data_IF_265201009220
#
_entry.id   IF_265201009220
#
_cell.length_a   1.000
_cell.length_b   1.000
_cell.length_c   1.000
_cell.angle_alpha   90.00
_cell.angle_beta   90.00
_cell.angle_gamma   90.00
#
_symmetry.space_group_name_H-M   'P 1'
#
loop_
_entity.id
_entity.type
_entity.pdbx_description
1 polymer ?
#
# COMPACT_ATOMS: atom_id res chain seq x y z
N UNK A 1 9.07 -38.34 20.68
CA UNK A 1 9.50 -37.11 21.46
C UNK A 1 10.80 -36.47 20.34
N UNK A 2 10.77 -35.30 19.68
CA UNK A 2 11.29 -34.35 19.07
C UNK A 2 11.05 -32.77 19.16
N UNK A 3 10.98 -32.32 19.81
CA UNK A 3 10.97 -31.05 20.23
C UNK A 3 11.00 -30.26 19.09
N UNK A 4 10.13 -29.34 18.98
CA UNK A 4 10.34 -28.54 17.18
C UNK A 4 11.30 -27.30 17.99
N UNK A 5 11.77 -26.81 17.25
CA UNK A 5 12.69 -25.16 17.44
C UNK A 5 11.65 -24.12 17.32
N UNK A 6 11.95 -23.17 17.95
CA UNK A 6 11.28 -21.93 18.07
C UNK A 6 12.20 -20.67 16.97
N UNK A 7 11.21 -20.47 16.61
CA UNK A 7 11.54 -19.40 15.34
C UNK A 7 11.95 -18.27 16.12
N UNK A 8 13.36 -18.27 15.47
CA UNK A 8 14.26 -16.99 16.30
C UNK A 8 13.88 -15.60 15.79
N UNK A 9 13.23 -14.85 16.72
CA UNK A 9 12.72 -13.36 16.28
C UNK A 9 14.52 -12.99 15.83
N UNK A 10 14.27 -12.35 14.63
CA UNK A 10 15.80 -11.75 13.61
C UNK A 10 16.14 -10.74 14.55
N UNK A 11 17.00 -10.46 15.23
CA UNK A 11 17.66 -8.95 15.41
C UNK A 11 17.74 -8.17 13.95
N UNK A 12 17.44 -7.55 13.59
CA UNK A 12 17.97 -6.94 12.28
C UNK A 12 17.79 -5.38 13.36
N UNK A 13 18.99 -4.63 13.44
CA UNK A 13 19.58 -3.80 13.67
C UNK A 13 21.57 -3.51 13.43
N UNK A 14 21.42 -2.57 12.44
CA UNK A 14 22.84 -1.88 13.00
C UNK A 14 23.03 -1.04 11.46
N UNK A 15 22.31 -0.07 12.20
CA UNK A 15 22.59 1.05 10.79
C UNK A 15 21.45 2.36 10.50
N UNK A 16 20.45 2.51 11.63
CA UNK A 16 19.58 3.31 11.51
C UNK A 16 20.30 4.71 12.25
N UNK A 17 20.65 5.61 11.29
CA UNK A 17 20.59 7.14 11.77
C UNK A 17 19.66 7.28 12.85
N UNK A 18 19.99 7.65 14.10
CA UNK A 18 19.64 7.49 15.17
C UNK A 18 18.98 9.03 15.54
N UNK A 19 17.79 9.40 15.19
CA UNK A 19 17.22 10.77 15.57
C UNK A 19 18.27 11.13 16.38
N UNK A 20 18.20 12.02 16.76
CA UNK A 20 19.62 13.03 17.40
C UNK A 20 18.04 12.96 18.83
N UNK A 21 18.57 12.65 20.04
CA UNK A 21 17.86 12.61 21.21
C UNK A 21 16.43 12.94 21.10
N UNK A 22 15.90 11.73 20.94
CA UNK A 22 14.10 12.08 21.19
C UNK A 22 12.77 12.86 20.78
N UNK A 23 13.53 13.42 19.68
CA UNK A 23 12.43 14.61 18.92
C UNK A 23 11.74 13.75 18.19
N UNK A 24 10.64 13.64 17.72
CA UNK A 24 9.40 13.52 16.86
C UNK A 24 9.55 14.14 15.74
N UNK A 25 9.21 13.74 14.45
CA UNK A 25 8.98 14.46 13.45
C UNK A 25 7.71 14.90 13.44
N UNK A 26 7.31 15.38 12.83
CA UNK A 26 6.17 16.34 12.68
C UNK A 26 5.55 16.23 11.55
N UNK A 27 4.42 16.06 11.91
CA UNK A 27 3.93 15.58 10.40
C UNK A 27 1.94 15.99 10.23
N UNK A 28 1.68 16.20 8.93
CA UNK A 28 0.70 16.47 8.64
C UNK A 28 0.09 16.17 8.27
N UNK A 29 -1.48 15.74 8.21
CA UNK A 29 -2.35 14.62 7.11
C UNK A 29 -2.97 15.39 6.62
N UNK A 30 -3.08 15.52 5.13
CA UNK A 30 -4.28 16.32 4.37
C UNK A 30 -5.20 15.14 3.60
N UNK A 31 -6.33 15.39 3.81
CA UNK A 31 -8.00 14.47 3.80
C UNK A 31 -8.06 14.10 5.23
N UNK A 32 -7.73 14.22 6.31
CA UNK A 32 -7.93 13.82 7.56
C UNK A 32 -9.60 13.36 7.75
N UNK A 33 -10.45 13.41 6.77
CA UNK A 33 -11.84 13.48 7.05
C UNK A 33 -12.11 12.40 6.45
N UNK A 34 -11.47 11.47 5.11
CA UNK A 34 -11.79 10.37 4.92
C UNK A 34 -11.20 8.97 5.47
N UNK A 35 -11.67 8.21 5.25
CA UNK A 35 -11.14 6.54 5.63
C UNK A 35 -9.88 6.64 5.83
N UNK A 36 -8.89 6.94 5.20
CA UNK A 36 -7.58 6.20 4.95
C UNK A 36 -6.84 7.02 5.94
N UNK A 37 -7.63 8.57 6.00
CA UNK A 37 -7.22 10.15 7.01
C UNK A 37 -7.48 9.44 8.63
N UNK A 38 -8.57 8.74 8.61
CA UNK A 38 -8.87 8.42 9.98
C UNK A 38 -7.92 7.47 10.57
N UNK A 39 -7.48 6.13 9.46
CA UNK A 39 -6.34 5.18 9.56
C UNK A 39 -5.24 5.68 10.06
N UNK A 40 -4.49 6.76 9.31
CA UNK A 40 -3.37 7.83 9.54
C UNK A 40 -3.45 8.01 10.60
N UNK A 41 -4.65 8.40 11.69
CA UNK A 41 -4.72 8.95 12.94
C UNK A 41 -4.81 7.85 13.58
N UNK A 42 -5.67 7.21 13.77
CA UNK A 42 -5.25 5.80 14.18
C UNK A 42 -4.13 5.52 14.45
N UNK A 43 -3.38 4.93 13.73
CA UNK A 43 -1.96 4.43 13.62
C UNK A 43 -0.72 5.25 14.27
N UNK A 44 -1.30 6.67 13.84
CA UNK A 44 0.21 7.34 13.97
C UNK A 44 -0.33 8.45 15.53
N UNK A 45 -1.39 8.52 16.20
CA UNK A 45 -1.41 8.42 17.03
C UNK A 45 -0.76 7.54 18.53
N UNK A 46 -0.44 6.14 18.20
CA UNK A 46 0.31 5.49 18.73
C UNK A 46 2.24 5.36 18.29
N UNK A 47 2.17 6.12 17.63
CA UNK A 47 4.00 6.09 16.86
C UNK A 47 4.06 6.77 17.59
N UNK A 48 5.86 6.10 17.96
CA UNK A 48 6.86 6.44 19.46
C UNK A 48 7.42 8.07 18.75
N UNK A 49 7.81 7.67 17.53
CA UNK A 49 8.75 8.65 16.76
C UNK A 49 7.90 9.95 15.94
N UNK A 50 6.55 10.04 15.94
CA UNK A 50 5.74 10.54 15.04
C UNK A 50 4.74 11.78 16.15
N UNK A 51 4.93 13.25 15.83
CA UNK A 51 3.54 14.17 16.37
C UNK A 51 2.57 14.87 15.79
N UNK A 52 1.45 14.15 15.55
CA UNK A 52 0.14 14.89 14.39
C UNK A 52 0.37 16.16 14.75
N UNK A 53 1.42 16.98 13.95
CA UNK A 53 1.14 18.61 14.06
C UNK A 53 -0.39 19.24 13.18
N UNK A 54 -0.81 18.59 12.37
CA UNK A 54 -1.84 18.70 11.92
C UNK A 54 -2.73 18.28 10.97
N UNK A 55 -3.65 18.34 10.88
CA UNK A 55 -4.90 17.46 10.55
C UNK A 55 -5.57 18.68 9.80
N UNK A 56 -5.87 18.53 8.21
CA UNK A 56 -6.07 19.08 7.12
C UNK A 56 -7.17 18.86 6.25
N UNK A 57 -8.27 19.80 6.37
CA UNK A 57 -9.68 19.07 5.78
C UNK A 57 -10.35 20.59 5.37
N UNK A 58 -10.72 21.06 4.46
CA UNK A 58 -10.91 22.71 3.95
C UNK A 58 -12.46 22.98 4.39
N UNK A 59 -13.08 21.90 4.55
CA UNK A 59 -14.79 22.23 4.21
C UNK A 59 -14.99 21.86 6.17
N UNK A 60 -14.31 21.00 6.73
CA UNK A 60 -14.44 20.41 8.29
C UNK A 60 -13.29 21.69 9.36
N UNK A 61 -12.74 23.01 8.81
CA UNK A 61 -12.25 23.78 9.88
C UNK A 61 -12.81 23.88 10.80
N UNK A 62 -11.69 23.79 11.94
CA UNK A 62 -12.38 23.83 13.42
C UNK A 62 -12.78 23.03 14.17
N UNK A 63 -13.42 21.66 12.82
CA UNK A 63 -13.79 20.80 13.74
C UNK A 63 -13.12 19.86 14.29
N UNK A 64 -13.60 18.93 15.72
CA UNK A 64 -13.10 18.19 16.49
C UNK A 64 -12.99 17.13 15.85
N UNK A 65 -11.69 16.17 15.38
CA UNK A 65 -11.52 15.26 14.92
C UNK A 65 -12.60 14.00 15.40
N UNK A 66 -12.77 13.81 16.56
CA UNK A 66 -13.67 13.16 17.12
C UNK A 66 -15.27 13.18 16.98
N UNK A 67 -15.49 14.47 16.38
CA UNK A 67 -16.81 14.72 15.60
C UNK A 67 -17.26 14.24 14.53
N UNK A 68 -15.90 13.85 13.90
CA UNK A 68 -15.67 13.31 12.73
C UNK A 68 -15.54 11.83 12.36
N UNK A 69 -14.85 11.32 13.10
CA UNK A 69 -14.33 10.20 13.47
C UNK A 69 -15.17 9.94 15.00
N UNK A 70 -15.90 8.88 15.29
CA UNK A 70 -16.25 8.75 16.77
C UNK A 70 -15.54 7.90 17.22
N UNK A 71 -14.88 7.01 16.79
CA UNK A 71 -13.15 6.15 17.17
C UNK A 71 -12.13 6.77 18.10
N UNK A 72 -12.21 8.05 17.29
CA UNK A 72 -11.20 9.30 17.10
C UNK A 72 -11.47 9.95 18.53
N UNK A 73 -12.33 9.96 19.25
CA UNK A 73 -12.99 10.89 20.43
C UNK A 73 -11.89 11.40 21.20
N UNK A 74 -11.20 10.26 21.54
CA UNK A 74 -10.11 10.33 22.66
C UNK A 74 -8.86 11.37 22.07
N UNK A 75 -8.92 11.48 20.68
CA UNK A 75 -8.16 12.62 19.98
C UNK A 75 -8.10 14.06 20.12
N UNK A 76 -7.49 14.66 20.97
CA UNK A 76 -7.68 16.36 21.31
C UNK A 76 -6.87 16.60 20.08
N UNK A 77 -7.95 16.75 18.50
CA UNK A 77 -6.95 17.14 17.37
C UNK A 77 -8.43 17.59 16.91
N UNK A 78 -7.92 18.96 16.29
CA UNK A 78 -9.03 19.78 15.39
C UNK A 78 -8.41 19.61 13.78
N UNK A 79 -9.17 19.95 13.19
CA UNK A 79 -8.75 20.08 11.59
C UNK A 79 -8.79 21.64 11.20
N UNK A 80 -7.63 22.06 10.74
CA UNK A 80 -7.35 23.19 9.77
C UNK A 80 -7.70 23.19 8.29
N UNK A 81 -6.96 24.43 7.66
CA UNK A 81 -7.21 24.35 6.12
C UNK A 81 -5.37 24.76 6.09
N UNK A 82 -4.78 24.76 6.82
CA UNK A 82 -3.63 25.38 6.28
C UNK A 82 -2.64 24.06 6.74
N UNK A 83 -1.51 23.75 6.05
CA UNK A 83 -0.18 22.91 7.09
C UNK A 83 0.58 23.63 7.49
N UNK A 84 0.60 23.33 8.85
CA UNK A 84 1.95 24.39 9.55
C UNK A 84 3.07 24.11 9.29
N UNK A 85 4.04 25.15 9.68
CA UNK A 85 4.90 25.10 8.98
C UNK A 85 6.27 24.10 9.79
N UNK A 86 5.68 23.95 10.89
CA UNK A 86 6.47 22.92 11.89
C UNK A 86 6.66 21.75 11.04
N UNK A 87 5.70 21.44 10.14
CA UNK A 87 5.54 20.13 9.66
C UNK A 87 6.77 19.51 8.98
N UNK A 88 7.29 18.24 8.87
CA UNK A 88 9.11 17.88 8.74
C UNK A 88 7.98 16.94 7.43
N UNK A 89 6.89 16.34 7.08
CA UNK A 89 6.41 15.18 6.15
C UNK A 89 4.96 15.57 6.65
N UNK A 90 4.55 15.22 5.07
CA UNK A 90 3.25 14.97 5.13
C UNK A 90 2.54 14.29 4.25
N UNK A 91 1.20 13.65 4.56
CA UNK A 91 0.53 12.52 3.81
C UNK A 91 -0.15 12.91 3.62
N UNK A 92 -0.62 12.89 2.03
CA UNK A 92 -1.75 13.12 1.37
C UNK A 92 -3.11 12.23 1.21
N UNK A 93 -3.67 11.79 1.04
CA UNK A 93 -4.99 11.12 1.35
C UNK A 93 -6.13 12.10 0.00
N UNK A 94 -5.97 12.08 -0.71
CA UNK A 94 -6.60 13.48 -1.68
C UNK A 94 -6.92 12.49 -3.24
N UNK A 95 -7.81 12.74 -3.47
CA UNK A 95 -8.34 12.27 -5.08
C UNK A 95 -7.26 12.76 -5.99
N UNK A 96 -7.28 11.55 -6.60
CA UNK A 96 -6.26 11.71 -8.40
C UNK A 96 -6.30 12.96 -9.13
N UNK A 97 -5.25 13.79 -9.31
CA UNK A 97 -5.03 14.49 -10.05
C UNK A 97 -5.17 16.15 -9.08
N UNK A 98 -5.05 15.62 -7.84
CA UNK A 98 -5.12 16.84 -7.47
C UNK A 98 -4.01 17.44 -6.64
N UNK A 99 -3.15 15.80 -6.30
CA UNK A 99 -1.78 16.32 -5.79
C UNK A 99 -0.63 16.93 -6.94
N UNK A 100 -0.57 15.98 -7.81
CA UNK A 100 0.30 16.59 -8.70
C UNK A 100 0.06 18.45 -9.20
N UNK A 101 -1.48 18.57 -9.35
CA UNK A 101 -1.18 19.95 -9.45
C UNK A 101 -0.85 21.12 -8.77
N UNK A 102 -0.74 20.53 -7.06
CA UNK A 102 -0.82 21.25 -5.90
C UNK A 102 0.54 21.28 -5.44
N UNK A 103 1.04 20.21 -6.02
CA UNK A 103 2.52 20.13 -5.51
C UNK A 103 3.27 20.58 -4.58
N UNK A 104 3.69 21.24 -5.59
CA UNK A 104 4.59 22.66 -4.88
C UNK A 104 4.40 23.08 -2.95
N UNK A 105 2.64 23.38 -3.31
CA UNK A 105 1.97 23.68 -1.98
C UNK A 105 2.60 22.72 -0.76
N UNK A 106 2.49 21.76 -1.13
CA UNK A 106 2.36 20.54 -0.21
C UNK A 106 3.99 20.54 0.65
N UNK A 107 4.96 20.52 -0.97
CA UNK A 107 6.64 20.40 -0.67
C UNK A 107 6.97 21.86 0.09
N UNK A 108 6.56 22.57 0.02
CA UNK A 108 7.00 23.95 1.16
C UNK A 108 7.92 24.16 1.87
N UNK A 109 8.27 24.62 2.74
CA UNK A 109 9.57 24.39 3.27
C UNK A 109 8.82 24.60 5.07
N UNK A 110 10.29 23.36 5.92
CA UNK A 110 9.40 22.91 7.27
C UNK A 110 10.07 24.41 7.87
N UNK A 111 10.03 24.42 9.20
CA UNK A 111 10.59 25.27 10.19
C UNK A 111 11.91 25.45 9.75
N UNK A 112 12.54 25.03 9.29
CA UNK A 112 14.45 24.73 9.58
C UNK A 112 15.14 25.33 7.72
N UNK A 113 13.85 24.86 6.88
CA UNK A 113 13.78 25.76 5.60
C UNK A 113 13.82 24.37 4.52
N UNK A 114 14.13 23.37 4.63
CA UNK A 114 13.94 21.87 4.45
C UNK A 114 12.59 21.96 3.81
N UNK A 115 12.54 20.69 2.52
CA UNK A 115 11.70 20.46 1.60
C UNK A 115 10.87 19.89 2.61
N UNK A 116 9.66 19.61 2.39
CA UNK A 116 8.90 18.15 3.23
C UNK A 116 8.71 17.11 2.82
N UNK A 117 9.09 16.26 3.58
CA UNK A 117 8.69 14.69 3.08
C UNK A 117 7.35 14.69 2.39
N UNK A 118 7.17 13.73 1.26
CA UNK A 118 5.58 13.56 1.00
C UNK A 118 5.80 12.50 0.47
N UNK A 119 4.73 11.57 0.79
CA UNK A 119 3.77 10.49 0.98
C UNK A 119 2.39 10.46 0.66
N UNK A 120 2.48 10.27 -0.81
CA UNK A 120 0.92 10.34 -1.61
C UNK A 120 0.13 8.96 -1.46
N UNK A 121 -0.61 8.92 -0.97
CA UNK A 121 -1.75 8.07 -1.22
C UNK A 121 -2.82 7.79 -2.43
N UNK A 122 -2.88 8.71 -2.76
CA UNK A 122 -3.28 8.94 -3.90
C UNK A 122 -2.71 8.70 -5.27
N UNK A 123 -2.56 8.14 -6.30
CA UNK A 123 -2.03 7.57 -7.46
C UNK A 123 -1.43 8.62 -8.42
N UNK A 124 -0.90 9.75 -7.88
CA UNK A 124 -0.84 11.15 -8.49
C UNK A 124 1.27 10.99 -8.97
N UNK A 125 1.57 9.84 -7.89
CA UNK A 125 3.46 10.31 -7.91
C UNK A 125 3.60 8.48 -7.97
N UNK A 126 2.68 7.54 -8.46
CA UNK A 126 2.99 6.21 -8.61
C UNK A 126 3.94 5.54 -9.58
N UNK A 127 3.23 5.69 -11.33
CA UNK A 127 3.43 5.99 -12.24
C UNK A 127 4.78 6.25 -12.41
N UNK A 128 6.21 5.60 -13.36
CA UNK A 128 7.24 6.31 -13.86
C UNK A 128 6.76 6.97 -15.16
N UNK A 129 6.17 6.25 -15.82
CA UNK A 129 5.96 6.52 -17.51
C UNK A 129 5.06 7.70 -17.30
N UNK A 130 5.05 8.62 -17.88
CA UNK A 130 3.88 9.69 -17.72
C UNK A 130 2.68 9.86 -18.74
N UNK A 131 2.86 8.86 -19.45
CA UNK A 131 2.14 7.99 -20.95
C UNK A 131 0.88 7.00 -20.49
N UNK A 132 1.61 7.13 -19.16
CA UNK A 132 0.24 6.09 -18.72
C UNK A 132 -1.15 6.64 -17.50
N UNK A 133 -0.26 8.04 -16.96
CA UNK A 133 -1.63 8.68 -16.71
C UNK A 133 -2.92 9.32 -17.19
N UNK A 134 -2.68 9.63 -18.78
CA UNK A 134 -3.75 10.11 -19.38
C UNK A 134 -4.42 8.44 -19.83
N UNK A 135 -3.90 7.59 -20.53
CA UNK A 135 -4.62 6.24 -20.60
C UNK A 135 -5.50 5.40 -19.35
N UNK A 136 -4.72 5.63 -17.94
CA UNK A 136 -5.35 5.20 -16.98
C UNK A 136 -6.05 5.58 -16.48
N UNK A 137 -5.58 7.35 -16.18
CA UNK A 137 -6.56 8.10 -14.64
C UNK A 137 -6.73 9.31 -15.56
N UNK A 138 -6.92 9.75 -17.10
CA UNK A 138 -7.90 10.58 -17.81
C UNK A 138 -7.47 11.94 -17.85
N UNK A 139 -6.14 12.46 -17.23
CA UNK A 139 -5.44 13.48 -17.02
C UNK A 139 -3.98 13.34 -17.67
N UNK A 140 -3.18 14.23 -18.27
CA UNK A 140 -2.10 15.14 -18.38
C UNK A 140 -1.59 15.13 -17.16
N UNK A 141 -0.45 14.79 -16.61
CA UNK A 141 0.33 15.11 -15.52
C UNK A 141 1.13 16.25 -15.74
N UNK A 142 0.97 17.34 -14.89
CA UNK A 142 1.45 18.49 -14.87
C UNK A 142 3.02 18.53 -14.39
N UNK A 143 3.31 17.54 -13.51
CA UNK A 143 4.69 17.70 -13.04
C UNK A 143 5.44 16.25 -13.40
N UNK A 144 5.50 16.45 -14.67
CA UNK A 144 6.32 14.92 -15.36
C UNK A 144 7.72 15.05 -14.73
N UNK A 145 8.10 16.50 -14.73
CA UNK A 145 9.71 16.57 -14.18
C UNK A 145 9.79 15.90 -12.78
N UNK A 146 8.72 15.53 -12.11
CA UNK A 146 9.40 15.10 -10.52
C UNK A 146 9.05 13.46 -10.44
N UNK A 147 8.53 12.89 -12.06
CA UNK A 147 7.99 11.49 -11.48
C UNK A 147 9.61 10.50 -11.50
N UNK A 148 10.46 10.86 -12.35
CA UNK A 148 12.31 10.33 -12.04
C UNK A 148 12.44 9.91 -10.58
N UNK A 149 12.28 10.93 -10.06
CA UNK A 149 12.93 11.32 -8.63
C UNK A 149 11.93 10.46 -7.18
N UNK A 150 10.63 10.07 -8.29
CA UNK A 150 9.61 9.52 -7.11
C UNK A 150 9.86 8.34 -6.55
N UNK A 151 9.90 7.85 -5.64
CA UNK A 151 9.51 6.09 -5.12
C UNK A 151 8.71 5.54 -4.88
N UNK A 152 8.23 4.47 -5.66
CA UNK A 152 7.11 3.39 -4.89
C UNK A 152 7.06 3.37 -3.86
N UNK A 153 6.02 3.41 -2.91
CA UNK A 153 5.86 3.17 -1.43
C UNK A 153 5.91 1.91 -1.24
N UNK A 154 6.48 0.56 -2.01
CA UNK A 154 6.30 -0.44 -1.90
C UNK A 154 8.02 -1.48 -0.65
N UNK A 155 8.06 -0.81 0.55
CA UNK A 155 9.21 -1.50 1.22
C UNK A 155 9.82 -2.82 0.86
N UNK A 156 8.96 -3.65 0.19
CA UNK A 156 9.52 -4.96 0.31
C UNK A 156 9.59 -5.53 -1.61
N UNK A 157 9.57 -4.21 -2.27
CA UNK A 157 10.56 -4.22 -3.47
C UNK A 157 11.76 -3.60 -3.55
N UNK A 158 11.01 -1.94 -2.71
CA UNK A 158 11.78 -0.99 -2.87
C UNK A 158 12.57 -0.07 -1.91
N UNK A 159 12.98 -1.03 -0.91
CA UNK A 159 13.47 -0.58 0.70
C UNK A 159 15.07 -0.02 0.48
N UNK A 160 15.68 -0.05 -0.59
CA UNK A 160 17.36 0.45 -0.45
C UNK A 160 16.57 2.17 -1.22
N UNK A 161 15.75 1.85 -2.37
CA UNK A 161 15.48 3.30 -3.04
C UNK A 161 14.96 4.27 -2.04
N UNK A 162 13.75 3.44 -0.94
CA UNK A 162 12.89 4.41 -0.15
C UNK A 162 14.50 4.66 1.36
N UNK A 163 15.23 4.34 1.43
CA UNK A 163 16.25 4.93 1.92
C UNK A 163 17.28 5.19 1.80
N UNK A 164 17.65 5.30 0.13
CA UNK A 164 18.41 6.53 -0.54
C UNK A 164 17.60 7.56 -0.90
N UNK A 165 16.06 7.81 -0.92
CA UNK A 165 15.85 8.85 -1.24
C UNK A 165 15.70 9.87 0.43
N UNK A 166 15.45 9.27 1.14
CA UNK A 166 15.71 9.72 3.13
C UNK A 166 16.55 10.57 3.08
N UNK A 167 17.89 10.53 2.23
CA UNK A 167 19.26 10.99 2.42
C UNK A 167 18.95 12.18 0.99
N UNK A 168 18.34 12.78 0.01
CA UNK A 168 18.02 13.91 0.01
C UNK A 168 17.34 15.01 0.05
N UNK A 169 17.33 16.40 -0.43
CA UNK A 169 16.36 17.43 0.00
C UNK A 169 15.04 17.09 -0.32
N UNK A 170 15.14 16.32 -0.92
CA UNK A 170 13.05 16.50 -1.83
C UNK A 170 12.99 14.65 -1.81
N UNK A 171 11.53 14.38 -0.98
CA UNK A 171 11.12 13.36 -1.18
C UNK A 171 9.87 12.88 -1.42
N UNK A 172 9.68 12.35 -2.28
CA UNK A 172 8.10 12.35 -2.83
C UNK A 172 8.31 10.55 -2.47
N UNK A 173 7.29 10.10 -2.40
CA UNK A 173 6.75 8.59 -2.22
C UNK A 173 5.34 8.47 -2.83
N UNK A 174 5.34 7.42 -3.55
CA UNK A 174 3.96 7.23 -4.36
C UNK A 174 3.96 6.01 -3.34
N UNK A 175 2.56 5.98 -2.85
CA UNK A 175 2.22 4.79 -1.95
C UNK A 175 0.89 4.00 -2.69
N UNK A 176 1.59 2.78 -2.86
CA UNK A 176 0.98 1.86 -3.93
C UNK A 176 -0.87 1.92 -3.59
N UNK A 177 -1.33 1.49 -4.77
CA UNK A 177 -2.84 0.97 -4.39
C UNK A 177 -3.14 -0.45 -3.75
N UNK A 178 -4.10 -0.30 -2.92
CA UNK A 178 -4.28 -1.44 -2.19
C UNK A 178 -4.71 -2.77 -2.84
N UNK A 179 -5.52 -3.10 -3.91
CA UNK A 179 -5.26 -4.03 -4.97
C UNK A 179 -3.84 -4.74 -5.54
N UNK A 180 -2.88 -2.99 -5.56
CA UNK A 180 -1.82 -3.02 -6.63
C UNK A 180 -0.84 -3.82 -5.65
N UNK A 181 -0.78 -3.61 -4.46
CA UNK A 181 0.17 -4.06 -3.09
C UNK A 181 -0.48 -5.58 -2.80
N UNK A 182 -1.49 -6.11 -2.80
CA UNK A 182 -2.05 -7.51 -2.62
C UNK A 182 -1.66 -8.40 -3.88
N UNK A 183 -1.64 -7.99 -4.83
CA UNK A 183 -1.30 -8.90 -6.32
C UNK A 183 0.28 -8.64 -6.36
N UNK A 184 0.74 -7.67 -6.28
CA UNK A 184 2.11 -7.55 -6.60
C UNK A 184 2.97 -8.32 -5.59
N UNK A 185 2.45 -8.07 -4.30
CA UNK A 185 2.97 -9.12 -2.60
C UNK A 185 2.74 -10.71 -3.66
N UNK A 186 2.05 -11.18 -3.90
CA UNK A 186 1.44 -12.39 -4.29
C UNK A 186 2.13 -13.07 -5.58
N UNK A 187 2.44 -12.29 -6.60
CA UNK A 187 2.64 -12.53 -7.45
C UNK A 187 4.31 -12.15 -7.85
N UNK A 188 5.46 -11.16 -6.91
CA UNK A 188 6.91 -10.95 -7.11
C UNK A 188 7.48 -12.24 -7.19
N UNK A 189 7.08 -13.54 -6.29
CA UNK A 189 8.81 -14.47 -6.23
C UNK A 189 8.48 -15.46 -7.80
N UNK A 190 7.26 -15.37 -8.28
CA UNK A 190 6.84 -15.58 -9.32
C UNK A 190 7.55 -15.03 -10.31
N UNK A 191 7.46 -14.02 -10.14
CA UNK A 191 7.98 -12.26 -11.35
C UNK A 191 8.96 -13.12 -11.39
N UNK A 192 10.01 -12.59 -10.46
CA UNK A 192 11.46 -12.95 -10.46
C UNK A 192 12.00 -14.37 -10.62
N UNK A 193 11.29 -15.27 -10.89
CA UNK A 193 11.47 -16.61 -11.13
C UNK A 193 11.85 -16.55 -12.85
N UNK A 194 10.64 -15.74 -13.42
CA UNK A 194 10.57 -15.91 -14.46
C UNK A 194 9.16 -16.70 -14.76
N UNK A 195 8.48 -17.02 -13.98
CA UNK A 195 7.56 -18.04 -14.20
C UNK A 195 6.41 -17.33 -14.74
N UNK A 196 6.40 -16.34 -14.87
CA UNK A 196 4.92 -15.93 -15.21
C UNK A 196 4.97 -15.36 -16.50
N UNK A 197 3.81 -16.48 -17.50
CA UNK A 197 3.53 -16.70 -18.61
C UNK A 197 2.27 -15.74 -19.25
N UNK A 198 1.44 -16.12 -18.21
CA UNK A 198 0.08 -15.05 -18.53
C UNK A 198 -0.59 -15.32 -16.63
N UNK A 199 -1.37 -14.34 -16.49
CA UNK A 199 -1.78 -14.13 -14.88
C UNK A 199 -3.32 -13.60 -15.07
N UNK A 200 -4.47 -14.40 -14.92
CA UNK A 200 -5.72 -13.53 -14.31
C UNK A 200 -5.63 -13.27 -12.83
N UNK A 201 -6.08 -12.11 -12.11
CA UNK A 201 -6.42 -11.49 -11.12
C UNK A 201 -7.39 -11.59 -10.51
N UNK A 202 -8.28 -12.05 -10.08
CA UNK A 202 -9.70 -12.43 -9.78
C UNK A 202 -9.21 -11.54 -8.08
N UNK A 203 -9.47 -10.19 -8.10
CA UNK A 203 -9.35 -9.72 -6.72
C UNK A 203 -11.14 -9.52 -6.36
N UNK A 204 -11.32 -9.81 -4.68
CA UNK A 204 -12.08 -9.03 -3.72
C UNK A 204 -11.64 -8.19 -3.32
N UNK A 205 -12.61 -6.68 -3.03
CA UNK A 205 -12.24 -6.25 -2.12
C UNK A 205 -13.60 -5.83 -0.93
N UNK A 206 -13.58 -5.17 0.37
CA UNK A 206 -14.94 -4.62 1.20
C UNK A 206 -14.45 -3.11 0.86
N UNK A 207 -15.97 -2.50 1.00
CA UNK A 207 -16.84 -1.30 0.41
C UNK A 207 -16.13 -0.41 0.42
N UNK A 208 -15.20 -0.70 2.31
CA UNK A 208 -14.29 1.14 2.64
C UNK A 208 -13.55 1.36 1.39
N UNK A 209 -12.74 0.83 0.57
CA UNK A 209 -11.79 0.66 -0.38
C UNK A 209 -12.52 2.06 -1.38
N UNK A 210 -13.66 2.00 -1.39
CA UNK A 210 -14.33 2.84 -2.66
C UNK A 210 -14.33 4.41 -1.96
N UNK A 211 -13.98 4.47 -0.55
CA UNK A 211 -13.71 6.24 -0.23
C UNK A 211 -15.14 6.34 0.71
N UNK A 212 -15.04 7.66 1.60
CA UNK A 212 -16.18 7.78 2.36
C UNK A 212 -17.75 8.60 1.84
N UNK A 213 -17.39 8.73 0.93
CA UNK A 213 -18.08 9.68 -0.09
C UNK A 213 -19.62 9.25 -0.33
N UNK A 214 -20.60 9.60 0.28
CA UNK A 214 -21.94 9.03 -0.27
C UNK A 214 -22.07 8.81 -1.67
N UNK A 215 -22.12 7.29 -2.20
CA UNK A 215 -22.65 6.97 -3.42
C UNK A 215 -24.02 6.07 -3.84
N UNK A 216 -24.76 6.17 -4.70
CA UNK A 216 -26.19 5.88 -4.35
C UNK A 216 -25.75 4.10 -4.92
N UNK A 217 -24.47 3.73 -5.22
CA UNK A 217 -24.48 1.86 -5.73
C UNK A 217 -23.40 1.53 -4.69
N UNK A 218 -23.05 2.45 -3.43
CA UNK A 218 -22.81 2.11 -1.53
C UNK A 218 -23.87 1.93 -0.92
N UNK A 219 -24.83 2.55 -1.29
CA UNK A 219 -25.93 2.24 -0.34
C UNK A 219 -26.04 0.50 0.31
N UNK A 220 -26.23 0.38 1.77
CA UNK A 220 -26.39 -0.84 2.06
C UNK A 220 -27.49 -1.93 1.67
N UNK A 221 -28.39 -1.47 1.03
CA UNK A 221 -29.36 -2.08 0.29
C UNK A 221 -29.17 -2.23 -1.12
N UNK A 222 -27.33 -1.78 -1.47
CA UNK A 222 -27.77 -2.27 -2.80
C UNK A 222 -25.88 -2.92 -2.56
N UNK A 223 -25.43 -2.75 -1.71
CA UNK A 223 -23.94 -3.44 -1.56
C UNK A 223 -24.21 -4.86 -0.75
N UNK A 224 -25.11 -5.00 0.41
CA UNK A 224 -25.56 -6.18 1.13
C UNK A 224 -25.89 -7.42 0.20
N UNK A 225 -25.59 -8.24 0.89
CA UNK A 225 -25.44 -9.72 -0.04
C UNK A 225 -25.19 -9.31 -1.53
N UNK A 226 -24.59 -8.19 -2.02
CA UNK A 226 -24.47 -8.31 -3.26
C UNK A 226 -22.69 -8.26 -4.01
N UNK A 227 -22.20 -9.02 -4.80
CA UNK A 227 -20.86 -9.09 -5.42
C UNK A 227 -21.06 -8.56 -6.82
N UNK A 228 -19.77 -7.70 -6.91
CA UNK A 228 -20.20 -6.63 -8.20
C UNK A 228 -18.74 -6.82 -8.78
N UNK A 229 -18.41 -7.12 -9.81
CA UNK A 229 -17.24 -6.81 -10.28
C UNK A 229 -17.01 -5.43 -11.52
N UNK A 230 -16.19 -4.38 -11.28
CA UNK A 230 -15.89 -3.26 -11.70
C UNK A 230 -14.57 -2.69 -12.35
N UNK A 231 -14.66 -1.96 -12.93
CA UNK A 231 -13.60 -1.25 -13.81
C UNK A 231 -12.86 -2.48 -14.56
N UNK A 232 -13.31 -3.26 -15.25
CA UNK A 232 -12.62 -4.46 -16.01
C UNK A 232 -12.24 -3.99 -17.13
N UNK A 233 -10.90 -3.90 -17.60
CA UNK A 233 -10.16 -3.86 -18.29
C UNK A 233 -10.00 -2.61 -18.24
N UNK A 234 -10.47 -1.76 -17.30
CA UNK A 234 -9.82 0.04 -16.98
C UNK A 234 -9.47 0.55 -15.45
N UNK A 235 -9.14 -0.39 -15.01
CA UNK A 235 -9.21 -0.20 -13.81
C UNK A 235 -7.18 0.48 -13.12
N UNK A 236 -7.54 1.74 -12.33
CA UNK A 236 -6.18 2.50 -12.18
C UNK A 236 -4.92 1.39 -11.90
N UNK A 237 -5.23 0.53 -11.02
CA UNK A 237 -4.31 -0.22 -10.59
C UNK A 237 -3.59 -1.66 -11.36
N UNK A 238 -4.11 -1.44 -12.67
CA UNK A 238 -3.57 -2.24 -13.94
C UNK A 238 -2.16 -1.76 -14.01
N UNK A 239 -2.58 -0.81 -14.47
CA UNK A 239 -0.92 0.13 -14.81
C UNK A 239 -0.03 0.07 -13.47
N UNK A 240 0.09 -0.18 -12.08
CA UNK A 240 1.13 -0.28 -11.47
C UNK A 240 1.15 -1.61 -11.26
N UNK A 241 0.38 -2.64 -11.03
CA UNK A 241 0.61 -4.01 -11.29
C UNK A 241 1.63 -4.45 -12.28
N UNK A 242 1.43 -4.06 -13.54
CA UNK A 242 2.20 -3.94 -14.60
C UNK A 242 3.58 -3.24 -14.60
N UNK A 243 3.80 -2.46 -14.21
CA UNK A 243 5.02 -1.60 -13.87
C UNK A 243 5.61 -2.26 -13.00
N UNK A 244 5.14 -2.56 -11.81
CA UNK A 244 6.37 -3.39 -10.72
C UNK A 244 6.45 -4.92 -11.06
N UNK A 245 5.37 -5.68 -11.77
CA UNK A 245 5.75 -7.02 -11.73
C UNK A 245 6.78 -7.12 -13.17
N UNK A 246 6.63 -6.21 -14.06
CA UNK A 246 7.42 -6.38 -15.02
C UNK A 246 8.94 -6.01 -14.92
N UNK A 247 9.07 -5.06 -14.01
CA UNK A 247 10.08 -4.60 -12.94
C UNK A 247 10.80 -5.61 -12.47
N UNK A 248 10.44 -6.69 -11.65
CA UNK A 248 10.81 -7.97 -11.28
C UNK A 248 10.84 -9.12 -12.34
N UNK A 249 11.28 -8.34 -13.66
CA UNK A 249 11.26 -9.99 -14.05
C UNK A 249 10.12 -11.06 -14.90
N UNK A 250 9.05 -10.62 -14.63
CA UNK A 250 7.96 -10.82 -15.57
C UNK A 250 8.02 -10.25 -16.89
N UNK A 251 8.03 -11.13 -17.89
CA UNK A 251 8.35 -10.26 -19.74
C UNK A 251 7.28 -10.09 -20.35
N UNK A 252 7.43 -9.29 -20.70
CA UNK A 252 6.24 -8.78 -22.10
C UNK A 252 7.04 -10.03 -22.93
N UNK A 253 7.36 -11.42 -23.31
CA UNK A 253 7.78 -11.87 -24.66
C UNK A 253 6.71 -12.14 -25.52
N UNK A 254 7.38 -11.47 -26.80
CA UNK A 254 7.44 -12.06 -28.39
C UNK A 254 5.73 -12.48 -28.93
N UNK A 255 4.96 -12.60 -28.15
CA UNK A 255 3.71 -13.16 -28.58
C UNK A 255 2.23 -12.03 -28.12
N UNK A 256 2.87 -10.79 -29.25
CA UNK A 256 1.04 -9.94 -29.13
C UNK A 256 0.08 -10.81 -28.70
N UNK A 257 -0.38 -10.55 -27.85
CA UNK A 257 -1.36 -11.28 -27.89
C UNK A 257 -1.60 -12.69 -26.46
N UNK A 258 -0.66 -12.73 -26.16
CA UNK A 258 -0.44 -13.67 -25.06
C UNK A 258 -0.22 -12.93 -23.44
N UNK A 259 0.77 -12.02 -23.46
CA UNK A 259 1.33 -11.66 -22.41
C UNK A 259 0.67 -10.76 -21.57
N UNK A 260 -0.31 -10.87 -21.14
CA UNK A 260 -1.27 -9.89 -20.25
C UNK A 260 -1.40 -10.50 -18.50
N UNK A 261 -1.64 -9.21 -17.91
CA UNK A 261 -2.42 -9.45 -16.50
C UNK A 261 -3.51 -8.82 -16.68
N UNK A 262 -4.39 -10.20 -16.68
CA UNK A 262 -6.11 -9.68 -16.59
C UNK A 262 -6.53 -9.64 -15.35
N UNK A 263 -7.22 -8.37 -14.33
CA UNK A 263 -7.48 -7.89 -13.32
C UNK A 263 -8.93 -7.80 -13.79
N UNK A 264 -9.19 -8.45 -12.47
CA UNK A 264 -11.13 -8.56 -12.44
C UNK A 264 -11.37 -8.18 -10.87
N UNK A 265 -11.18 -6.45 -10.63
CA UNK A 265 -11.82 -6.54 -9.44
C UNK A 265 -13.28 -6.65 -8.76
N UNK A 266 -13.66 -6.86 -7.66
CA UNK A 266 -15.14 -7.21 -7.18
C UNK A 266 -15.12 -6.49 -5.98
N UNK A 267 -16.03 -5.57 -6.08
CA UNK A 267 -16.49 -5.50 -4.43
C UNK A 267 -17.84 -6.06 -4.02
N UNK A 268 -17.46 -6.81 -2.38
CA UNK A 268 -18.11 -7.71 -1.92
C UNK A 268 -18.67 -7.35 -0.94
N UNK A 269 -19.79 -7.69 0.12
CA UNK A 269 -20.17 -7.27 0.83
C UNK A 269 -19.51 -7.21 2.44
N UNK A 270 -18.34 -6.62 2.55
CA UNK A 270 -17.56 -7.20 3.72
C UNK A 270 -17.70 -5.37 3.86
N UNK A 271 -16.78 -5.20 5.18
CA UNK A 271 -16.28 -3.55 5.08
C UNK A 271 -14.68 -3.30 5.04
N UNK A 272 -13.84 -4.03 5.33
CA UNK A 272 -12.32 -4.06 5.08
C UNK A 272 -12.00 -5.79 4.22
N UNK A 273 -11.09 -5.15 3.93
CA UNK A 273 -9.90 -6.52 3.54
C UNK A 273 -10.17 -6.87 1.91
N UNK A 274 -8.96 -7.15 1.06
CA UNK A 274 -8.91 -7.75 0.11
C UNK A 274 -8.26 -8.94 -0.03
N UNK A 275 -8.69 -10.19 -1.36
CA UNK A 275 -8.48 -10.91 -1.09
C UNK A 275 -7.92 -11.17 -2.70
N UNK A 276 -7.06 -11.31 -3.30
CA UNK A 276 -6.21 -11.55 -4.84
C UNK A 276 -6.14 -13.06 -4.85
N UNK A 277 -6.76 -13.35 -6.01
CA UNK A 277 -6.38 -15.11 -6.38
C UNK A 277 -6.30 -14.87 -7.63
N UNK A 278 -4.74 -15.47 -7.48
CA UNK A 278 -4.26 -14.84 -8.75
C UNK A 278 -3.76 -17.00 -9.58
N UNK A 279 -4.60 -16.72 -10.85
CA UNK A 279 -4.60 -18.34 -11.70
C UNK A 279 -2.97 -17.48 -12.33
N UNK A 280 -1.85 -18.31 -12.90
CA UNK A 280 -0.90 -18.06 -13.18
C UNK A 280 -0.75 -19.35 -13.96
N UNK A 281 -0.14 -19.05 -14.90
CA UNK A 281 0.26 -20.17 -15.73
C UNK A 281 1.47 -19.86 -16.41
N UNK A 282 2.53 -20.79 -15.97
CA UNK A 282 3.72 -20.92 -15.97
C UNK A 282 4.31 -20.92 -17.20
N UNK A 283 5.94 -20.61 -17.69
CA UNK A 283 6.15 -20.78 -18.72
C UNK A 283 7.04 -21.41 -18.88
N UNK A 284 7.04 -22.98 -17.57
CA UNK A 284 7.56 -24.13 -17.40
C UNK A 284 6.92 -24.64 -16.55
N UNK A 285 6.97 -26.15 -16.75
CA UNK A 285 6.38 -26.90 -15.32
C UNK A 285 7.23 -26.53 -13.88
N UNK A 286 6.57 -26.53 -13.15
CA UNK A 286 7.13 -26.13 -12.00
C UNK A 286 6.92 -27.27 -10.87
N UNK A 287 7.22 -27.63 -9.50
CA UNK A 287 7.26 -28.38 -8.94
C UNK A 287 6.45 -27.73 -7.37
N UNK A 288 5.53 -28.13 -6.66
CA UNK A 288 5.08 -27.54 -5.46
C UNK A 288 6.33 -27.03 -4.46
N UNK A 289 7.19 -28.05 -4.02
CA UNK A 289 8.85 -27.70 -3.83
C UNK A 289 9.38 -26.60 -3.76
N UNK A 290 9.20 -26.58 -5.25
CA UNK A 290 9.91 -25.39 -5.79
C UNK A 290 9.20 -23.92 -4.99
N UNK A 291 7.88 -24.36 -5.64
CA UNK A 291 6.97 -22.97 -5.21
C UNK A 291 6.90 -22.66 -3.87
N UNK A 292 7.33 -23.04 -3.42
CA UNK A 292 7.02 -23.24 -1.46
C UNK A 292 8.63 -22.60 -1.09
N UNK A 293 9.54 -23.04 -1.82
CA UNK A 293 11.01 -22.70 -1.89
C UNK A 293 10.89 -20.92 -2.21
N UNK A 294 10.37 -20.80 -3.55
CA UNK A 294 10.70 -19.66 -3.69
C UNK A 294 9.96 -18.44 -3.17
N UNK A 295 8.64 -18.79 -2.51
CA UNK A 295 7.98 -17.77 -1.60
C UNK A 295 8.53 -17.89 -0.25
N UNK A 296 9.16 -18.97 0.21
CA UNK A 296 9.74 -18.78 1.67
C UNK A 296 11.18 -17.59 1.43
N UNK A 297 11.91 -18.13 0.56
CA UNK A 297 13.34 -17.12 0.17
C UNK A 297 13.03 -15.73 -0.01
N UNK A 298 11.76 -15.72 -1.12
CA UNK A 298 11.78 -14.22 -1.27
C UNK A 298 11.38 -13.25 -0.13
N UNK A 299 10.68 -13.84 1.06
CA UNK A 299 9.86 -13.01 2.04
C UNK A 299 10.52 -13.68 3.07
N UNK A 300 11.71 -14.00 3.40
CA UNK A 300 12.19 -14.17 4.78
C UNK A 300 12.70 -13.64 5.80
N UNK A 301 12.89 -12.68 5.42
CA UNK A 301 13.07 -11.03 6.10
C UNK A 301 12.26 -9.96 6.04
N UNK A 302 11.46 -10.28 5.70
CA UNK A 302 9.86 -9.10 5.39
C UNK A 302 9.29 -9.30 6.36
N UNK A 303 9.17 -8.15 7.01
CA UNK A 303 8.59 -8.25 8.46
C UNK A 303 7.08 -7.91 8.80
N UNK A 304 6.56 -8.06 7.51
CA UNK A 304 4.85 -7.73 7.40
C UNK A 304 4.52 -9.15 6.63
N UNK A 305 4.94 -9.88 6.05
CA UNK A 305 4.63 -10.59 4.87
C UNK A 305 4.50 -11.94 5.80
N UNK A 306 4.17 -13.64 5.49
CA UNK A 306 3.70 -14.03 6.01
C UNK A 306 3.20 -15.41 4.93
N UNK A 307 3.85 -15.95 4.44
CA UNK A 307 4.09 -17.39 4.00
C UNK A 307 2.92 -18.24 4.67
N UNK A 308 1.92 -18.78 4.18
CA UNK A 308 0.88 -19.63 5.09
C UNK A 308 0.93 -21.13 4.66
N UNK A 309 0.81 -22.21 5.03
CA UNK A 309 0.48 -23.63 4.56
C UNK A 309 -1.07 -23.78 4.33
N UNK A 310 -1.71 -22.85 4.82
CA UNK A 310 -3.57 -23.24 3.55
C UNK A 310 -3.20 -21.61 3.24
N UNK A 311 -4.44 -21.56 2.31
CA UNK A 311 -4.91 -20.61 1.71
C UNK A 311 -5.65 -19.45 3.05
N UNK A 312 -5.00 -18.31 3.10
CA UNK A 312 -5.57 -17.25 4.40
C UNK A 312 -6.65 -16.67 3.59
N UNK A 313 -7.54 -16.23 4.78
CA UNK A 313 -8.73 -15.54 5.07
C UNK A 313 -8.62 -14.10 5.60
N UNK A 314 -9.10 -13.07 4.57
CA UNK A 314 -9.24 -11.62 4.93
C UNK A 314 -9.56 -11.54 6.80
N UNK A 315 -10.15 -12.23 7.04
CA UNK A 315 -10.30 -12.07 8.86
C UNK A 315 -8.75 -12.30 9.57
N UNK A 316 -7.64 -12.85 9.06
CA UNK A 316 -6.71 -13.05 9.28
C UNK A 316 -5.12 -12.11 9.57
N UNK A 317 -5.88 -10.95 8.71
CA UNK A 317 -5.23 -9.58 8.97
C UNK A 317 -5.81 -8.03 9.27
N UNK A 318 -7.16 -8.52 9.35
CA UNK A 318 -8.18 -7.05 9.49
C UNK A 318 -7.42 -6.47 10.61
N UNK A 319 -7.45 -5.24 10.49
CA UNK A 319 -6.66 -4.21 11.20
C UNK A 319 -4.81 -3.67 11.45
N UNK A 320 -4.47 -5.14 10.81
CA UNK A 320 -3.10 -4.96 11.49
C UNK A 320 -2.21 -4.90 10.01
N UNK A 321 -1.29 -4.28 9.94
CA UNK A 321 0.13 -4.47 8.75
C UNK A 321 -0.06 -5.14 7.90
N UNK A 322 -0.09 -6.42 8.60
CA UNK A 322 0.18 -8.04 7.87
C UNK A 322 -0.17 -7.92 6.49
N UNK A 323 0.57 -8.73 5.70
CA UNK A 323 0.12 -9.62 4.41
C UNK A 323 0.57 -11.12 4.45
N UNK A 324 -0.59 -11.50 4.15
CA UNK A 324 -0.65 -13.20 4.27
C UNK A 324 -0.58 -13.69 2.73
N UNK A 325 0.13 -14.42 2.55
CA UNK A 325 0.27 -15.73 1.11
C UNK A 325 0.02 -16.81 1.49
N UNK A 326 -0.67 -17.46 0.32
CA UNK A 326 -0.31 -19.12 -0.01
C UNK A 326 0.02 -19.12 -1.34
N UNK A 327 0.63 -20.32 -2.00
CA UNK A 327 0.73 -20.54 -3.33
C UNK A 327 0.80 -22.33 -3.68
N UNK A 328 0.03 -22.69 -4.25
CA UNK A 328 -0.20 -23.83 -4.73
C UNK A 328 -0.03 -24.39 -6.15
N UNK A 329 -0.18 -25.62 -6.84
CA UNK A 329 0.02 -25.71 -7.80
C UNK A 329 -1.26 -26.97 -7.94
N UNK A 330 -2.06 -27.19 -8.65
CA UNK A 330 -3.02 -27.64 -9.33
C UNK A 330 -2.40 -28.84 -10.65
N UNK A 331 -2.33 -30.07 -9.85
CA UNK A 331 -1.64 -31.26 -10.71
C UNK A 331 -2.07 -31.63 -11.83
N UNK A 332 -3.76 -31.35 -11.95
CA UNK A 332 -4.67 -31.91 -12.79
C UNK A 332 -4.43 -30.76 -13.74
N UNK A 333 -3.88 -29.59 -13.95
CA UNK A 333 -4.42 -28.43 -14.85
C UNK A 333 -2.63 -28.02 -15.43
N UNK A 334 -1.86 -28.49 -14.09
CA UNK A 334 -0.42 -27.49 -14.52
C UNK A 334 -0.73 -26.44 -13.84
N UNK A 335 -1.66 -25.69 -13.11
CA UNK A 335 -1.54 -23.80 -13.20
C UNK A 335 -1.21 -23.80 -11.32
N UNK A 336 -0.58 -22.63 -11.40
CA UNK A 336 -0.08 -22.16 -10.28
C UNK A 336 -1.06 -20.83 -9.90
N UNK A 337 -1.70 -21.40 -8.37
CA UNK A 337 -2.87 -20.52 -7.57
C UNK A 337 -1.82 -19.77 -6.61
N UNK A 338 -1.36 -18.62 -6.58
CA UNK A 338 -1.13 -17.11 -5.70
C UNK A 338 -2.03 -16.84 -5.17
N UNK A 339 -2.50 -16.91 -3.60
CA UNK A 339 -3.47 -16.12 -2.64
C UNK A 339 -3.04 -15.06 -2.07
N UNK A 340 -3.29 -14.18 -2.17
CA UNK A 340 -2.54 -12.84 -1.26
C UNK A 340 -3.84 -12.25 -0.69
N UNK A 341 -3.71 -11.71 0.73
CA UNK A 341 -4.97 -11.24 1.33
C UNK A 341 -4.30 -9.95 2.61
N UNK A 342 -4.96 -8.87 2.38
CA UNK A 342 -4.30 -7.97 3.64
C UNK A 342 -5.59 -6.81 3.77
N UNK A 343 -5.48 -6.06 4.81
CA UNK A 343 -6.56 -5.05 5.37
C UNK A 343 -6.11 -4.01 4.29
N UNK A 344 -7.51 -3.86 3.37
CA UNK A 344 -7.44 -2.57 2.61
C UNK A 344 -6.81 -0.94 2.96
N UNK A 345 -7.02 -1.07 4.09
CA UNK A 345 -6.94 0.34 4.85
C UNK A 345 -5.63 0.60 5.69
N UNK A 346 -5.22 -0.66 6.11
CA UNK A 346 -4.03 -0.92 6.70
C UNK A 346 -2.82 -0.89 5.70
N UNK A 347 -2.27 -2.61 5.50
CA UNK A 347 -1.27 -2.48 4.54
C UNK A 347 -1.74 -2.21 2.87
N UNK A 348 -3.00 -2.20 2.53
CA UNK A 348 -3.21 -1.92 1.50
C UNK A 348 -3.45 -0.09 1.31
N UNK A 349 -2.68 0.58 2.76
CA UNK A 349 -3.35 2.36 2.46
C UNK A 349 -2.25 2.98 3.52
N UNK A 350 -2.79 3.03 4.80
CA UNK A 350 -2.56 3.44 5.54
C UNK A 350 -1.05 3.36 6.51
N UNK A 351 -1.09 1.64 6.46
CA UNK A 351 0.07 1.04 7.41
C UNK A 351 1.05 1.20 6.31
N UNK A 352 0.79 0.50 4.91
CA UNK A 352 1.87 0.69 4.04
C UNK A 352 2.89 2.45 3.58
N UNK A 353 2.04 3.21 3.95
CA UNK A 353 2.42 4.96 3.85
C UNK A 353 3.16 4.88 5.24
N UNK A 354 2.78 4.32 6.15
CA UNK A 354 3.93 4.43 7.50
C UNK A 354 5.10 3.63 7.16
N UNK A 355 4.70 2.35 6.96
CA UNK A 355 5.83 1.48 6.66
C UNK A 355 7.10 2.64 5.94
N UNK A 356 6.31 2.74 4.54
CA UNK A 356 7.79 3.46 3.74
C UNK A 356 8.18 5.10 3.86
N UNK A 357 7.44 5.42 5.11
CA UNK A 357 7.74 6.94 5.87
C UNK A 357 8.68 6.01 6.78
N UNK A 358 8.87 5.30 7.57
CA UNK A 358 9.66 4.89 8.42
C UNK A 358 11.12 4.30 8.12
N UNK A 359 10.82 3.75 6.81
CA UNK A 359 12.18 3.57 5.89
C UNK A 359 12.82 4.82 5.19
N UNK A 360 12.29 5.87 4.88
CA UNK A 360 12.78 7.32 4.53
C UNK A 360 12.98 7.86 5.69
N UNK A 361 12.63 7.51 6.96
CA UNK A 361 13.53 8.79 8.07
C UNK A 361 14.28 7.50 8.95
N UNK A 362 14.66 6.50 8.69
CA UNK A 362 15.61 5.77 9.11
C UNK A 362 15.13 5.43 10.00
N UNK A 363 13.90 5.26 10.51
CA UNK A 363 13.69 4.45 11.25
C UNK A 363 12.91 2.62 11.23
N UNK A 364 13.03 1.87 12.07
CA UNK A 364 12.94 0.71 11.94
C UNK A 364 11.30 0.45 11.49
N UNK A 365 11.47 -0.56 9.96
CA UNK A 365 9.75 -0.49 9.44
C UNK A 365 8.75 -0.74 10.05
N UNK A 366 8.72 -1.76 11.53
CA UNK A 366 7.34 -1.70 12.03
C UNK A 366 7.09 -0.88 13.35
N UNK A 367 8.27 0.20 13.11
CA UNK A 367 7.87 1.09 14.35
C UNK A 367 6.25 2.16 13.81
N UNK A 368 5.59 1.46 15.15
CA UNK A 368 4.01 2.14 15.16
C UNK A 368 2.97 1.12 13.97
N UNK A 369 3.10 -0.17 13.52
CA UNK A 369 2.56 -0.55 13.16
C UNK A 369 2.54 -2.45 13.65
N UNK A 370 2.57 -2.73 14.57
CA UNK A 370 2.89 -3.70 15.08
C UNK A 370 1.21 -4.53 16.24
N UNK A 371 0.41 -3.33 15.72
CA UNK A 371 -1.19 -4.23 15.88
C UNK A 371 -1.26 -5.41 15.57
N UNK A 372 -1.39 -6.36 16.54
CA UNK A 372 -2.11 -7.79 16.10
C UNK A 372 -3.48 -7.46 15.40
N UNK A 373 -4.20 -8.55 13.90
CA UNK A 373 -5.15 -8.46 13.69
C UNK A 373 -6.29 -8.59 14.41
N UNK A 374 -7.40 -8.01 14.08
CA UNK A 374 -8.36 -8.17 15.31
C UNK A 374 -9.20 -9.57 14.93
N UNK A 375 -10.01 -10.43 15.54
CA UNK A 375 -10.89 -11.79 15.31
C UNK A 375 -11.80 -11.29 16.32
N UNK A 376 -12.68 -11.88 16.23
CA UNK A 376 -13.39 -12.59 15.37
C UNK A 376 -13.79 -11.59 13.89
#
# INVERSE_FOLDING_TARGET
MSAGTNGAVVAADRGARALRGGAKVKIAIVGATGYVGSELIRLLALHPNVEIAGLIGRERKGDPIGGIHAHLATQNLHVYDTIPDAAEAVFLALPHGTVAARIDEFLGADAAGNTRTIIDMGPDFRLQDPAMYPAYYHFEHPRQDLLPSTVYGLPELHRAELAAAGKTNRVIVGSPGCYATTSILALTPLARAGLIADVVIDAKSGVSGAGRDPKADLLFGEVNESVKAYGIFTHRHIAEIEQELLGQGATRDANPGADGIDFLPHLIPMTRGILAACHVRTTRPVGQTELDDLYAAAFANEAFVTVTKTPPATKHVLGSNEFRTWVGKDERTGRVLAIGVLDNLVKGAAGQAIQAFNVVHGLPETTGLLQLPLAP
#
